data_IF_453095783646
#
_entry.id   IF_453095783646
#
_cell.length_a   1.000
_cell.length_b   1.000
_cell.length_c   1.000
_cell.angle_alpha   90.00
_cell.angle_beta   90.00
_cell.angle_gamma   90.00
#
_symmetry.space_group_name_H-M   'P 1'
#
loop_
_entity.id
_entity.type
_entity.pdbx_description
1 polymer ?
#
# COMPACT_ATOMS: atom_id res chain seq x y z
N UNK A 1 -63.83 10.72 17.58
CA UNK A 1 -62.28 10.34 17.92
C UNK A 1 -61.29 10.32 16.56
N UNK A 2 -61.80 10.20 15.27
CA UNK A 2 -61.25 9.91 14.32
C UNK A 2 -60.37 11.44 13.33
N UNK A 3 -60.99 12.41 13.23
CA UNK A 3 -60.55 13.47 12.68
C UNK A 3 -59.10 14.23 13.21
N UNK A 4 -58.68 13.94 14.55
CA UNK A 4 -57.71 13.96 15.17
C UNK A 4 -56.63 13.35 14.28
N UNK A 5 -56.92 12.08 14.21
CA UNK A 5 -55.64 11.11 13.73
C UNK A 5 -55.39 11.51 12.10
N UNK A 6 -56.41 12.06 11.24
CA UNK A 6 -56.34 12.31 10.16
C UNK A 6 -55.17 13.50 9.63
N UNK A 7 -55.33 14.49 10.73
CA UNK A 7 -54.07 15.54 10.67
C UNK A 7 -52.70 15.21 10.95
N UNK A 8 -52.92 14.34 12.21
CA UNK A 8 -51.42 14.04 12.38
C UNK A 8 -50.77 12.86 10.91
N UNK A 9 -51.64 12.27 10.66
CA UNK A 9 -51.18 11.28 9.47
C UNK A 9 -50.68 12.17 8.16
N UNK A 10 -51.32 13.08 7.86
CA UNK A 10 -51.18 14.30 6.88
C UNK A 10 -49.77 14.93 7.27
N UNK A 11 -49.48 15.34 8.37
CA UNK A 11 -48.43 15.96 8.92
C UNK A 11 -47.04 15.30 8.65
N UNK A 12 -47.59 14.26 8.90
CA UNK A 12 -46.23 12.48 9.01
C UNK A 12 -45.46 12.76 7.56
N UNK A 13 -46.74 12.52 6.69
CA UNK A 13 -46.72 12.06 5.71
C UNK A 13 -45.98 13.45 4.93
N UNK A 14 -46.19 14.62 4.83
CA UNK A 14 -45.34 15.85 4.84
C UNK A 14 -43.72 16.04 5.12
N UNK A 15 -43.66 15.81 6.46
CA UNK A 15 -42.44 15.90 6.77
C UNK A 15 -41.36 14.92 6.09
N UNK A 16 -42.33 13.52 6.31
CA UNK A 16 -41.80 12.87 5.53
C UNK A 16 -40.90 12.77 4.02
N UNK A 17 -42.11 13.69 2.99
CA UNK A 17 -41.60 13.73 1.69
C UNK A 17 -40.49 15.10 1.52
N UNK A 18 -40.31 15.96 2.80
CA UNK A 18 -39.32 16.82 2.76
C UNK A 18 -38.01 16.58 3.21
N UNK A 19 -38.15 15.16 4.14
CA UNK A 19 -37.06 14.73 4.45
C UNK A 19 -36.44 14.00 3.02
N UNK A 20 -37.11 12.89 2.39
CA UNK A 20 -36.69 12.43 0.94
C UNK A 20 -36.71 13.82 0.09
N UNK A 21 -37.10 14.68 -0.29
CA UNK A 21 -36.48 15.54 -1.10
C UNK A 21 -35.53 16.24 -0.74
N UNK A 22 -34.80 16.50 0.82
CA UNK A 22 -33.93 17.27 1.40
C UNK A 22 -32.40 16.35 1.11
N UNK A 23 -32.72 14.89 1.26
CA UNK A 23 -31.91 13.58 0.40
C UNK A 23 -31.72 13.27 -0.43
N UNK A 24 -32.49 13.69 -1.50
CA UNK A 24 -32.28 13.49 -3.14
C UNK A 24 -31.74 15.19 -3.23
N UNK A 25 -31.54 15.88 -2.41
CA UNK A 25 -30.85 17.52 -3.20
C UNK A 25 -29.54 16.76 -2.61
N UNK A 26 -28.79 16.85 -1.26
CA UNK A 26 -27.97 16.15 -0.89
C UNK A 26 -27.29 15.49 -1.34
N UNK A 27 -27.42 14.21 -2.15
CA UNK A 27 -26.82 13.23 -2.62
C UNK A 27 -26.45 13.43 -4.52
N UNK A 28 -26.80 14.69 -4.97
CA UNK A 28 -26.46 14.83 -5.89
C UNK A 28 -27.24 15.11 -7.28
N UNK A 29 -28.60 14.29 -7.18
CA UNK A 29 -29.35 13.48 -7.77
C UNK A 29 -29.55 14.49 -9.19
N UNK A 30 -29.90 15.73 -8.86
CA UNK A 30 -30.04 16.46 -9.75
C UNK A 30 -28.68 16.74 -11.22
N UNK A 31 -27.29 16.29 -11.13
CA UNK A 31 -27.01 16.22 -12.19
C UNK A 31 -27.04 15.37 -13.14
N UNK A 32 -28.39 14.81 -13.35
CA UNK A 32 -28.49 13.44 -14.82
C UNK A 32 -29.72 14.36 -15.27
N UNK A 33 -30.56 15.23 -14.53
CA UNK A 33 -31.47 15.93 -15.76
C UNK A 33 -31.22 16.95 -16.53
N UNK A 34 -30.60 17.10 -17.26
CA UNK A 34 -30.12 18.17 -17.65
C UNK A 34 -29.42 17.97 -18.92
N UNK A 35 -28.97 16.88 -19.45
CA UNK A 35 -28.62 16.96 -21.07
C UNK A 35 -29.59 16.50 -22.01
N UNK A 36 -30.07 17.70 -22.46
CA UNK A 36 -30.75 17.47 -23.73
C UNK A 36 -30.58 18.59 -24.17
N UNK A 37 -29.89 17.95 -25.76
CA UNK A 37 -29.44 19.10 -26.91
C UNK A 37 -28.04 18.84 -27.91
N UNK A 38 -28.45 17.59 -28.71
CA UNK A 38 -28.28 17.45 -30.32
C UNK A 38 -26.82 17.25 -30.41
N UNK A 39 -26.46 16.55 -31.36
CA UNK A 39 -26.95 15.33 -32.45
C UNK A 39 -26.19 13.70 -32.93
N UNK A 40 -27.35 13.49 -33.15
CA UNK A 40 -26.83 11.93 -34.06
C UNK A 40 -25.61 11.35 -34.45
N UNK A 41 -24.75 10.62 -34.89
CA UNK A 41 -25.48 9.08 -35.28
C UNK A 41 -24.07 8.54 -35.03
N UNK A 42 -24.08 6.86 -35.37
CA UNK A 42 -24.84 5.66 -34.00
C UNK A 42 -23.59 4.18 -33.91
N UNK A 43 -23.64 3.43 -33.10
CA UNK A 43 -23.04 2.12 -32.80
C UNK A 43 -22.13 1.94 -32.23
N UNK A 44 -21.70 1.34 -31.16
CA UNK A 44 -22.24 0.64 -30.29
C UNK A 44 -21.81 0.34 -28.79
N UNK A 45 -22.59 0.54 -27.36
CA UNK A 45 -21.86 0.01 -26.58
C UNK A 45 -21.54 -1.29 -26.07
N UNK A 46 -20.98 -1.27 -24.95
CA UNK A 46 -21.10 -2.61 -24.02
C UNK A 46 -19.83 -2.95 -22.95
N UNK A 47 -19.42 -2.88 -21.96
CA UNK A 47 -20.35 -2.41 -20.45
C UNK A 47 -19.38 -1.87 -19.88
N UNK A 48 -19.94 -1.14 -18.67
CA UNK A 48 -19.88 -0.10 -17.67
C UNK A 48 -21.30 -0.75 -16.27
N UNK A 49 -19.96 -1.50 -15.77
CA UNK A 49 -21.01 -1.79 -14.52
C UNK A 49 -19.69 -1.15 -13.34
N UNK A 50 -20.82 0.19 -12.06
CA UNK A 50 -20.71 0.54 -11.46
C UNK A 50 -20.70 -0.25 -9.99
N UNK A 51 -18.96 -0.45 -9.74
CA UNK A 51 -19.38 -0.92 -8.70
C UNK A 51 -19.23 0.07 -7.34
N UNK A 52 -20.65 -0.14 -6.62
CA UNK A 52 -20.66 1.05 -5.55
C UNK A 52 -20.03 0.43 -4.47
N UNK A 53 -19.24 1.49 -4.46
CA UNK A 53 -18.02 1.94 -3.02
C UNK A 53 -18.84 2.19 -1.56
N UNK A 54 -18.84 1.07 -0.63
CA UNK A 54 -19.39 1.54 0.35
C UNK A 54 -18.79 2.12 1.80
N UNK A 55 -19.71 2.91 2.50
CA UNK A 55 -18.42 3.83 2.94
C UNK A 55 -17.71 3.14 4.21
N UNK A 56 -16.67 2.79 4.32
CA UNK A 56 -16.00 2.64 5.61
C UNK A 56 -14.08 3.95 5.33
N UNK A 57 -14.46 5.07 5.63
CA UNK A 57 -13.27 5.88 5.95
C UNK A 57 -12.79 5.51 6.46
N UNK A 58 -12.01 4.69 7.02
CA UNK A 58 -11.13 4.22 7.82
C UNK A 58 -10.03 3.66 6.93
N UNK A 59 -9.77 3.28 5.95
CA UNK A 59 -8.63 2.29 4.97
C UNK A 59 -7.80 2.80 3.81
N UNK A 60 -8.06 4.39 4.14
CA UNK A 60 -7.51 5.22 2.93
C UNK A 60 -6.00 5.35 3.11
N UNK A 61 -5.08 4.90 4.37
CA UNK A 61 -4.09 4.68 4.52
C UNK A 61 -3.26 3.37 4.27
N UNK A 62 -4.04 2.63 2.56
CA UNK A 62 -2.74 1.56 2.15
C UNK A 62 -1.89 2.92 1.58
N UNK A 63 -0.77 3.38 2.40
CA UNK A 63 0.26 3.88 1.54
C UNK A 63 0.73 2.70 0.33
N UNK A 64 0.19 3.30 -0.40
CA UNK A 64 0.93 2.08 -1.38
C UNK A 64 2.03 2.73 -1.71
N UNK A 65 2.80 0.80 -1.22
CA UNK A 65 3.89 0.61 -1.89
C UNK A 65 4.03 0.78 -2.88
N UNK A 66 3.70 2.17 -3.84
CA UNK A 66 3.57 2.22 -5.60
C UNK A 66 4.89 2.00 -6.01
N UNK A 67 5.13 0.52 -6.72
CA UNK A 67 5.70 0.23 -7.45
C UNK A 67 6.41 1.52 -7.68
N UNK A 68 7.99 1.52 -6.72
CA UNK A 68 8.93 2.55 -6.66
C UNK A 68 10.10 1.46 -7.89
N UNK A 69 10.32 2.72 -9.26
CA UNK A 69 11.04 2.81 -10.26
C UNK A 69 12.05 0.97 -9.72
N UNK A 70 11.31 -0.04 -10.94
CA UNK A 70 12.10 -1.40 -11.31
C UNK A 70 13.41 -1.14 -12.38
N UNK A 71 14.06 -0.25 -11.68
CA UNK A 71 15.45 0.04 -12.07
C UNK A 71 16.17 -0.97 -12.39
N UNK A 72 15.95 -2.36 -11.78
CA UNK A 72 16.29 -3.54 -11.89
C UNK A 72 16.01 -4.50 -12.22
N UNK A 73 14.73 -4.91 -12.87
CA UNK A 73 14.59 -6.14 -13.28
C UNK A 73 15.26 -7.02 -13.98
N UNK A 74 16.41 -7.31 -13.80
CA UNK A 74 16.64 -8.83 -14.41
C UNK A 74 15.93 -9.99 -14.04
N UNK A 75 14.68 -9.80 -14.01
CA UNK A 75 13.79 -10.71 -12.99
C UNK A 75 13.24 -11.69 -14.13
N UNK A 76 13.42 -11.30 -15.52
CA UNK A 76 12.54 -12.12 -16.49
C UNK A 76 13.81 -12.63 -17.72
N UNK A 77 15.39 -13.06 -16.62
CA UNK A 77 15.85 -14.30 -17.42
C UNK A 77 15.33 -15.21 -17.58
N UNK A 78 14.65 -15.11 -18.53
CA UNK A 78 14.21 -16.60 -19.67
C UNK A 78 15.57 -17.55 -19.61
N UNK A 79 15.74 -18.13 -18.76
CA UNK A 79 16.91 -19.13 -18.80
C UNK A 79 16.95 -19.88 -20.13
N UNK A 80 17.14 -19.73 -21.47
CA UNK A 80 17.51 -20.28 -22.24
C UNK A 80 18.80 -20.78 -22.07
N UNK A 81 18.77 -21.75 -21.16
CA UNK A 81 19.14 -23.29 -21.44
C UNK A 81 18.81 -23.33 -23.05
N UNK A 82 19.30 -23.07 -24.19
CA UNK A 82 19.42 -23.56 -25.72
C UNK A 82 19.24 -24.68 -25.13
N UNK A 83 17.90 -25.56 -25.12
CA UNK A 83 17.91 -26.93 -24.96
C UNK A 83 18.46 -27.07 -26.71
N UNK A 84 19.06 -28.46 -26.46
CA UNK A 84 20.21 -28.52 -27.91
C UNK A 84 18.73 -29.65 -28.70
N UNK A 85 18.13 -28.70 -29.22
CA UNK A 85 16.61 -28.91 -30.65
C UNK A 85 17.45 -29.54 -31.40
N UNK A 86 18.30 -30.63 -31.09
CA UNK A 86 18.90 -32.08 -32.13
C UNK A 86 17.63 -32.06 -32.90
N UNK A 87 16.81 -31.56 -33.85
CA UNK A 87 15.86 -32.14 -34.36
C UNK A 87 16.18 -32.24 -35.88
N UNK A 88 16.31 -32.52 -36.84
CA UNK A 88 16.75 -32.53 -38.20
C UNK A 88 15.61 -32.11 -38.97
N UNK A 89 15.38 -30.49 -38.72
CA UNK A 89 14.84 -29.74 -39.95
C UNK A 89 15.25 -28.57 -40.80
N UNK A 90 16.32 -28.52 -41.38
CA UNK A 90 17.27 -27.78 -41.69
C UNK A 90 16.77 -26.78 -42.87
N UNK A 91 17.04 -25.70 -42.39
CA UNK A 91 17.21 -23.98 -43.09
C UNK A 91 15.98 -23.52 -43.23
N UNK A 92 15.02 -22.95 -42.30
CA UNK A 92 14.47 -21.69 -41.76
C UNK A 92 14.91 -21.36 -40.06
N UNK A 93 15.46 -22.49 -39.28
CA UNK A 93 15.73 -22.11 -38.34
C UNK A 93 17.07 -20.86 -37.78
N UNK A 94 18.07 -20.72 -38.84
CA UNK A 94 19.22 -19.89 -38.48
C UNK A 94 18.39 -18.58 -38.35
N UNK A 95 17.57 -18.16 -39.39
CA UNK A 95 17.03 -16.40 -39.73
C UNK A 95 16.16 -16.78 -38.44
N UNK A 96 15.19 -17.12 -38.13
CA UNK A 96 14.81 -17.56 -36.86
C UNK A 96 15.05 -17.23 -35.80
N UNK A 97 15.98 -18.30 -35.59
CA UNK A 97 16.88 -17.77 -34.24
C UNK A 97 17.77 -16.33 -34.30
N UNK A 98 18.39 -15.62 -35.41
CA UNK A 98 19.23 -14.68 -35.53
C UNK A 98 18.09 -13.50 -34.75
N UNK A 99 17.03 -13.58 -35.74
CA UNK A 99 15.88 -12.40 -35.19
C UNK A 99 15.11 -12.92 -33.74
N UNK A 100 15.19 -13.96 -33.57
CA UNK A 100 14.91 -13.65 -31.92
C UNK A 100 15.85 -13.14 -31.28
N UNK A 101 17.34 -13.65 -31.04
CA UNK A 101 18.45 -13.07 -30.55
C UNK A 101 18.49 -11.32 -30.73
N UNK A 102 18.15 -11.01 -31.84
CA UNK A 102 17.86 -9.28 -31.59
C UNK A 102 16.84 -8.87 -30.85
N UNK A 103 15.58 -9.39 -31.07
CA UNK A 103 14.22 -8.77 -30.62
C UNK A 103 14.97 -9.10 -28.44
N UNK A 104 15.52 -10.41 -28.07
CA UNK A 104 16.08 -10.33 -26.88
C UNK A 104 17.06 -9.36 -27.01
N UNK A 105 17.79 -9.10 -27.34
CA UNK A 105 19.23 -8.44 -26.96
C UNK A 105 18.50 -6.73 -26.98
N UNK A 106 17.56 -6.60 -27.85
CA UNK A 106 16.39 -5.05 -27.80
C UNK A 106 15.67 -5.03 -26.44
N UNK A 107 14.84 -6.18 -26.09
CA UNK A 107 14.49 -6.44 -24.80
C UNK A 107 15.85 -6.14 -23.60
N UNK A 108 16.91 -6.48 -23.21
CA UNK A 108 18.02 -6.52 -22.37
C UNK A 108 18.36 -5.04 -22.44
N UNK A 109 18.87 -4.20 -23.54
CA UNK A 109 19.22 -2.99 -23.54
C UNK A 109 17.95 -2.19 -23.29
N UNK A 110 16.63 -2.22 -23.19
CA UNK A 110 15.89 -1.68 -22.97
C UNK A 110 15.35 -0.58 -23.97
N UNK A 111 15.48 -1.28 -25.53
CA UNK A 111 15.16 -0.72 -26.58
C UNK A 111 14.06 -1.26 -27.00
N UNK A 112 12.64 -0.40 -26.18
CA UNK A 112 11.17 -1.24 -26.55
C UNK A 112 10.92 -0.94 -27.79
N UNK A 113 11.09 -0.03 -28.72
CA UNK A 113 10.15 0.47 -29.78
C UNK A 113 10.85 -0.90 -30.81
N UNK A 114 12.12 -0.95 -30.85
CA UNK A 114 12.87 -2.47 -31.58
C UNK A 114 12.91 -3.47 -31.22
N UNK A 115 11.88 -3.84 -29.92
CA UNK A 115 11.57 -5.47 -29.29
C UNK A 115 10.16 -4.66 -30.23
N UNK A 116 9.19 -4.06 -30.47
CA UNK A 116 8.10 -4.18 -30.93
C UNK A 116 8.33 -3.86 -31.98
N UNK A 117 8.99 -3.47 -33.32
CA UNK A 117 9.43 -3.28 -34.58
C UNK A 117 9.85 -4.65 -34.74
N UNK A 118 10.57 -5.27 -34.45
CA UNK A 118 11.26 -6.54 -34.70
C UNK A 118 9.91 -8.36 -34.29
N UNK A 119 9.76 -7.85 -32.95
CA UNK A 119 8.74 -8.73 -32.98
C UNK A 119 7.53 -8.90 -33.85
N UNK A 120 6.89 -7.71 -34.26
CA UNK A 120 6.13 -7.42 -35.39
C UNK A 120 6.74 -8.38 -36.34
N UNK A 121 7.61 -7.86 -37.13
CA UNK A 121 8.22 -8.47 -38.49
C UNK A 121 7.98 -10.13 -38.02
N UNK A 122 8.89 -10.95 -36.96
CA UNK A 122 8.34 -11.72 -36.73
C UNK A 122 7.09 -12.75 -36.86
N UNK A 123 6.09 -11.90 -35.76
CA UNK A 123 4.76 -12.89 -35.91
C UNK A 123 4.41 -12.78 -37.16
N UNK A 124 4.55 -11.76 -38.03
CA UNK A 124 4.34 -12.14 -39.37
C UNK A 124 4.71 -12.69 -40.40
N UNK A 125 6.01 -13.03 -40.40
CA UNK A 125 6.87 -13.61 -41.15
C UNK A 125 7.01 -15.55 -40.71
N UNK A 126 6.65 -15.68 -39.61
CA UNK A 126 6.68 -17.00 -38.94
C UNK A 126 5.60 -16.74 -37.74
N UNK A 127 4.47 -17.25 -38.43
CA UNK A 127 2.89 -17.12 -37.43
C UNK A 127 3.32 -18.39 -36.72
N UNK A 128 3.49 -19.41 -37.02
CA UNK A 128 4.03 -20.78 -36.54
C UNK A 128 5.47 -21.11 -36.08
N UNK A 129 6.04 -20.07 -35.94
CA UNK A 129 7.66 -19.92 -35.60
C UNK A 129 7.55 -20.75 -34.49
N UNK A 130 8.92 -21.57 -33.82
CA UNK A 130 9.10 -22.12 -32.93
C UNK A 130 9.42 -21.12 -31.79
N UNK A 131 9.77 -20.21 -31.76
CA UNK A 131 9.55 -18.29 -31.06
C UNK A 131 9.13 -17.74 -30.93
N UNK A 132 7.63 -18.08 -30.98
CA UNK A 132 5.69 -17.50 -31.52
C UNK A 132 6.26 -17.11 -29.83
N UNK A 133 6.10 -17.85 -29.04
CA UNK A 133 5.55 -17.83 -27.58
C UNK A 133 6.73 -16.94 -26.73
N UNK A 134 8.01 -17.38 -26.95
CA UNK A 134 8.85 -16.47 -26.40
C UNK A 134 8.49 -15.37 -26.75
N UNK A 135 8.69 -14.72 -28.20
CA UNK A 135 8.19 -13.30 -28.50
C UNK A 135 6.95 -12.94 -28.03
N UNK A 136 6.02 -13.41 -28.00
CA UNK A 136 4.78 -12.70 -27.27
C UNK A 136 4.98 -12.86 -25.43
N UNK A 137 5.44 -13.51 -24.87
CA UNK A 137 5.96 -13.16 -23.85
C UNK A 137 6.65 -11.83 -23.64
N UNK A 138 8.06 -11.31 -24.35
CA UNK A 138 8.67 -10.50 -24.73
C UNK A 138 8.24 -9.08 -24.89
N UNK A 139 7.35 -9.28 -25.92
CA UNK A 139 5.80 -7.93 -25.96
C UNK A 139 5.40 -7.50 -24.61
N UNK A 140 4.49 -8.88 -24.09
CA UNK A 140 3.89 -8.64 -23.04
C UNK A 140 4.73 -7.91 -22.09
N UNK A 141 5.60 -8.63 -21.54
CA UNK A 141 6.84 -7.89 -21.00
C UNK A 141 7.51 -6.25 -21.27
N UNK A 142 7.62 -6.22 -22.49
CA UNK A 142 7.93 -4.75 -22.73
C UNK A 142 6.97 -3.91 -22.59
N UNK A 143 5.57 -3.78 -22.92
CA UNK A 143 4.22 -3.45 -22.49
C UNK A 143 4.07 -3.23 -20.74
N UNK A 144 4.34 -4.03 -20.31
CA UNK A 144 4.05 -4.10 -18.79
C UNK A 144 5.10 -3.18 -18.29
N UNK A 145 6.78 -3.22 -18.64
CA UNK A 145 7.34 -2.61 -18.14
C UNK A 145 7.18 -1.09 -18.86
N UNK A 146 6.77 -0.64 -19.87
CA UNK A 146 6.08 0.77 -20.78
C UNK A 146 4.87 1.02 -19.39
N UNK A 147 4.56 0.47 -18.25
CA UNK A 147 2.67 0.39 -17.76
C UNK A 147 1.86 0.66 -18.38
N UNK A 148 2.05 0.06 -19.66
CA UNK A 148 1.09 -0.57 -20.51
C UNK A 148 -0.40 -1.54 -20.23
N UNK A 149 -0.44 -1.99 -19.22
CA UNK A 149 -0.77 -3.01 -18.27
C UNK A 149 -1.85 -3.89 -19.12
N UNK A 150 -3.11 -2.74 -19.33
CA UNK A 150 -3.97 -3.36 -19.94
C UNK A 150 -3.70 -4.60 -21.81
N UNK A 151 -2.51 -3.31 -22.20
CA UNK A 151 -2.60 -3.85 -23.36
C UNK A 151 -1.04 -5.10 -23.57
N UNK A 152 -0.54 -5.25 -22.85
CA UNK A 152 0.00 -6.27 -22.05
C UNK A 152 -0.67 -7.32 -21.55
N UNK A 153 -1.78 -7.22 -21.03
CA UNK A 153 -2.66 -8.19 -20.36
C UNK A 153 -3.37 -8.63 -21.66
N UNK A 154 -3.60 -8.28 -22.74
CA UNK A 154 -4.30 -8.78 -24.22
C UNK A 154 -3.19 -9.34 -24.90
N UNK A 155 -2.11 -9.19 -25.14
CA UNK A 155 -1.37 -10.42 -25.29
C UNK A 155 -1.03 -11.41 -24.77
N UNK A 156 -0.85 -11.39 -23.59
CA UNK A 156 -1.25 -12.46 -22.53
C UNK A 156 -2.43 -13.31 -22.79
N UNK A 157 -3.56 -13.02 -23.14
CA UNK A 157 -4.64 -13.62 -23.46
C UNK A 157 -4.59 -14.34 -24.59
N UNK A 158 -4.03 -13.48 -25.51
CA UNK A 158 -3.70 -13.78 -26.96
C UNK A 158 -2.99 -15.23 -26.81
N UNK A 159 -1.93 -15.22 -25.80
CA UNK A 159 -1.30 -16.01 -26.26
C UNK A 159 -1.81 -17.31 -25.15
N UNK A 160 -2.52 -16.96 -24.55
CA UNK A 160 -3.14 -17.80 -23.84
C UNK A 160 -4.60 -18.41 -24.33
N UNK A 161 -4.60 -17.97 -25.20
CA UNK A 161 -6.46 -18.48 -26.27
C UNK A 161 -5.37 -19.17 -27.39
N UNK A 162 -4.05 -18.72 -27.69
CA UNK A 162 -3.51 -20.20 -28.70
C UNK A 162 -3.13 -21.35 -27.90
N UNK A 163 -3.24 -21.20 -27.17
CA UNK A 163 -2.54 -22.64 -25.92
C UNK A 163 -1.07 -22.45 -26.02
N UNK A 164 -0.75 -22.18 -25.15
CA UNK A 164 0.88 -21.81 -24.42
C UNK A 164 1.56 -23.08 -24.12
N UNK A 165 2.40 -23.69 -24.68
CA UNK A 165 3.13 -24.79 -25.21
C UNK A 165 3.63 -24.80 -23.02
N UNK A 166 3.72 -25.90 -22.74
CA UNK A 166 4.03 -26.03 -20.92
C UNK A 166 5.00 -25.95 -20.53
N UNK A 167 6.37 -26.12 -21.44
CA UNK A 167 7.55 -24.96 -21.03
C UNK A 167 7.43 -23.95 -20.84
N UNK A 168 6.58 -22.98 -21.23
CA UNK A 168 6.21 -21.31 -21.25
C UNK A 168 5.23 -20.89 -20.62
N UNK A 169 4.07 -22.30 -19.73
CA UNK A 169 3.08 -21.78 -19.05
C UNK A 169 3.57 -20.81 -17.73
N UNK A 170 4.61 -21.54 -16.87
CA UNK A 170 4.65 -20.47 -15.77
C UNK A 170 5.35 -19.30 -15.87
N UNK A 171 5.98 -19.12 -16.84
CA UNK A 171 6.52 -17.32 -17.00
C UNK A 171 5.44 -17.08 -17.69
N UNK A 172 4.16 -17.26 -18.61
CA UNK A 172 3.44 -16.38 -18.28
C UNK A 172 2.68 -16.35 -17.78
N UNK A 173 1.99 -17.47 -16.71
CA UNK A 173 1.41 -17.09 -15.39
C UNK A 173 2.20 -15.98 -14.38
N UNK A 174 3.75 -16.29 -14.46
CA UNK A 174 4.20 -15.11 -13.20
C UNK A 174 3.99 -14.06 -13.83
N UNK A 175 4.03 -13.48 -15.06
CA UNK A 175 4.31 -11.94 -16.12
C UNK A 175 2.64 -11.64 -15.52
N UNK A 176 1.48 -12.69 -16.09
CA UNK A 176 0.06 -12.36 -15.94
C UNK A 176 -0.35 -11.85 -14.45
N UNK A 177 0.32 -12.22 -13.34
CA UNK A 177 0.11 -12.46 -12.07
C UNK A 177 0.81 -10.89 -11.60
N UNK A 178 1.82 -10.49 -12.00
CA UNK A 178 2.48 -9.00 -12.16
C UNK A 178 1.30 -8.19 -12.68
N UNK A 179 0.92 -8.77 -13.95
CA UNK A 179 0.07 -7.63 -14.81
C UNK A 179 -1.00 -7.70 -14.08
N UNK A 180 -1.88 -7.89 -13.25
CA UNK A 180 -3.05 -8.36 -12.64
C UNK A 180 -2.77 -7.46 -11.22
N UNK A 181 -2.15 -8.22 -10.54
CA UNK A 181 -1.08 -6.94 -9.50
C UNK A 181 -1.28 -5.79 -9.45
N UNK A 182 -0.23 -5.65 -10.35
CA UNK A 182 0.01 -3.76 -10.70
C UNK A 182 -1.24 -3.41 -11.37
N UNK A 183 -2.13 -4.10 -11.97
CA UNK A 183 -3.41 -3.16 -12.22
C UNK A 183 -4.63 -3.34 -11.43
N UNK A 184 -4.00 -3.65 -10.43
CA UNK A 184 -5.42 -4.02 -9.11
C UNK A 184 -6.65 -4.05 -9.80
N UNK A 185 -6.41 -5.20 -10.84
CA UNK A 185 -7.73 -6.02 -11.20
C UNK A 185 -7.73 -7.23 -10.49
N UNK A 186 -9.03 -7.80 -10.07
CA UNK A 186 -9.86 -8.85 -10.13
C UNK A 186 -9.96 -9.82 -11.51
N UNK A 187 -9.12 -10.91 -11.77
CA UNK A 187 -9.94 -11.51 -12.87
C UNK A 187 -10.13 -13.20 -12.81
N UNK A 188 -11.32 -13.74 -12.44
CA UNK A 188 -11.39 -14.67 -12.02
C UNK A 188 -11.30 -16.12 -13.30
N UNK A 189 -11.07 -15.73 -14.73
CA UNK A 189 -10.93 -16.61 -15.19
C UNK A 189 -9.12 -17.00 -15.35
N UNK A 190 -8.72 -16.16 -15.05
CA UNK A 190 -6.88 -15.74 -15.29
C UNK A 190 -6.68 -16.05 -13.91
N UNK A 191 -7.17 -16.09 -13.04
CA UNK A 191 -7.07 -16.66 -11.61
C UNK A 191 -6.50 -18.22 -11.67
N UNK A 192 -8.20 -18.72 -12.43
CA UNK A 192 -8.26 -20.17 -12.59
C UNK A 192 -7.25 -20.85 -13.70
N UNK A 193 -6.97 -20.26 -14.35
CA UNK A 193 -5.89 -20.84 -14.75
C UNK A 193 -4.30 -20.31 -14.91
N UNK A 194 -4.07 -19.64 -14.29
CA UNK A 194 -2.94 -19.88 -12.90
C UNK A 194 -2.95 -20.25 -11.53
N UNK A 195 -3.65 -20.69 -11.20
CA UNK A 195 -3.81 -21.92 -10.25
C UNK A 195 -3.58 -22.99 -10.63
N UNK A 196 -4.32 -23.64 -12.04
CA UNK A 196 -3.69 -24.51 -13.07
C UNK A 196 -2.26 -24.81 -12.88
N UNK A 197 -1.84 -23.99 -13.42
CA UNK A 197 -0.60 -23.95 -14.18
C UNK A 197 0.17 -24.07 -12.90
N UNK A 198 0.24 -23.64 -11.58
CA UNK A 198 0.69 -23.36 -10.19
C UNK A 198 0.57 -25.31 -9.94
N UNK A 199 -0.63 -25.77 -9.77
CA UNK A 199 -0.79 -27.33 -9.67
C UNK A 199 0.39 -28.11 -11.10
N UNK A 200 0.37 -27.62 -12.02
CA UNK A 200 1.46 -28.59 -13.03
C UNK A 200 2.92 -28.13 -12.75
N UNK A 201 2.98 -27.18 -12.05
CA UNK A 201 4.42 -27.29 -12.22
C UNK A 201 4.62 -26.12 -10.47
N UNK A 202 4.52 -27.03 -9.76
CA UNK A 202 4.62 -26.96 -8.19
C UNK A 202 6.18 -26.11 -7.60
N UNK A 203 7.50 -26.56 -8.62
CA UNK A 203 8.39 -25.96 -8.01
C UNK A 203 8.68 -24.80 -8.43
N UNK A 204 9.77 -23.74 -7.77
CA UNK A 204 9.96 -22.50 -7.73
C UNK A 204 8.93 -21.30 -8.46
N UNK A 205 8.14 -21.76 -8.14
CA UNK A 205 6.93 -21.11 -7.95
C UNK A 205 6.51 -19.45 -6.99
N UNK A 206 7.11 -19.16 -6.55
CA UNK A 206 7.20 -17.67 -5.74
C UNK A 206 6.21 -16.51 -6.59
N UNK A 207 6.68 -16.17 -7.96
CA UNK A 207 6.18 -14.78 -8.27
C UNK A 207 4.81 -15.15 -8.58
N UNK A 208 4.34 -16.48 -9.83
CA UNK A 208 3.46 -17.02 -9.80
C UNK A 208 2.27 -17.33 -8.44
N UNK A 209 2.83 -17.37 -7.66
CA UNK A 209 2.06 -17.54 -5.86
C UNK A 209 1.80 -16.11 -5.48
N UNK A 210 2.49 -15.54 -5.75
CA UNK A 210 2.50 -13.69 -5.21
C UNK A 210 1.25 -13.53 -5.90
N UNK A 211 1.35 -13.80 -7.42
CA UNK A 211 0.09 -13.19 -8.45
C UNK A 211 -1.13 -13.52 -8.18
N UNK A 212 -1.30 -15.02 -7.49
CA UNK A 212 -2.42 -15.72 -7.41
C UNK A 212 -2.92 -15.06 -5.60
N UNK A 213 -2.05 -14.64 -4.82
CA UNK A 213 -2.54 -14.07 -3.47
C UNK A 213 -2.83 -12.73 -3.70
N UNK A 214 -2.71 -12.10 -4.72
CA UNK A 214 -2.89 -10.70 -5.02
C UNK A 214 -4.37 -10.54 -5.30
N UNK A 215 -4.77 -12.13 -6.19
CA UNK A 215 -6.16 -11.89 -6.53
C UNK A 215 -7.05 -12.42 -6.07
N UNK A 216 -6.60 -13.13 -4.92
CA UNK A 216 -7.63 -13.31 -3.60
C UNK A 216 -7.65 -11.86 -2.79
N UNK A 217 -6.31 -11.37 -2.63
CA UNK A 217 -6.50 -10.11 -1.88
C UNK A 217 -7.90 -8.82 -2.35
N UNK A 218 -7.68 -8.91 -3.84
CA UNK A 218 -8.75 -8.11 -4.46
C UNK A 218 -10.17 -8.71 -4.47
N UNK A 219 -10.09 -10.44 -4.56
CA UNK A 219 -11.26 -10.74 -3.94
C UNK A 219 -12.05 -11.00 -2.41
N UNK A 220 -11.32 -10.39 -1.65
CA UNK A 220 -11.71 -9.82 -0.13
C UNK A 220 -11.44 -11.73 0.32
N UNK A 221 -10.43 -11.85 0.33
CA UNK A 221 -9.98 -13.26 0.42
C UNK A 221 -8.99 -13.63 1.49
N UNK A 222 -8.30 -12.89 2.08
CA UNK A 222 -7.20 -12.42 2.53
C UNK A 222 -6.33 -13.94 3.58
N UNK A 223 -7.42 -14.77 3.96
CA UNK A 223 -7.12 -16.17 4.30
C UNK A 223 -6.39 -16.89 3.25
N UNK A 224 -6.87 -17.12 2.25
CA UNK A 224 -7.13 -17.73 1.32
C UNK A 224 -5.13 -17.14 0.26
N UNK A 225 -5.19 -15.98 0.49
CA UNK A 225 -4.12 -15.40 -0.05
C UNK A 225 -3.01 -15.85 0.74
N UNK A 226 -3.13 -15.38 1.81
CA UNK A 226 -2.00 -15.50 3.14
C UNK A 226 -1.68 -17.13 2.89
N UNK A 227 -2.23 -18.37 2.71
CA UNK A 227 -1.56 -19.50 2.58
C UNK A 227 -0.57 -19.92 1.49
N UNK A 228 -0.95 -19.27 0.16
CA UNK A 228 -0.27 -18.68 -1.12
C UNK A 228 1.20 -17.99 -0.84
N UNK A 229 0.88 -16.84 -0.01
CA UNK A 229 2.38 -16.28 0.37
C UNK A 229 3.32 -16.57 1.60
N UNK A 230 2.91 -17.92 2.48
CA UNK A 230 3.46 -18.61 3.34
C UNK A 230 4.46 -19.09 2.70
N UNK A 231 3.99 -20.08 1.11
CA UNK A 231 4.98 -20.82 0.52
C UNK A 231 6.04 -19.82 -0.73
N UNK A 232 5.55 -18.50 -1.18
CA UNK A 232 6.18 -17.66 -1.56
C UNK A 232 7.92 -16.74 -1.02
N UNK A 233 8.86 -16.87 -1.69
CA UNK A 233 9.90 -16.24 -0.90
C UNK A 233 10.06 -14.92 -1.10
N UNK A 234 11.19 -14.46 -0.93
CA UNK A 234 11.62 -13.50 -1.54
C UNK A 234 10.69 -11.93 -0.90
N UNK A 235 11.35 -10.76 -1.61
CA UNK A 235 10.50 -9.11 -0.74
C UNK A 235 9.07 -9.19 -0.98
N UNK A 236 9.37 -9.35 -2.54
CA UNK A 236 7.30 -9.34 -2.66
C UNK A 236 6.37 -10.25 -2.04
N UNK A 237 6.89 -11.56 -1.75
CA UNK A 237 6.01 -12.35 -0.24
C UNK A 237 5.55 -11.78 0.84
N UNK A 238 7.11 -10.95 1.25
CA UNK A 238 6.63 -10.59 2.85
C UNK A 238 5.80 -9.20 3.16
N UNK A 239 6.09 -8.31 1.74
CA UNK A 239 4.91 -7.16 1.55
C UNK A 239 3.61 -7.85 1.28
N UNK A 240 3.70 -8.96 0.52
CA UNK A 240 1.89 -9.52 0.27
C UNK A 240 1.67 -10.03 1.19
N UNK A 241 2.10 -10.76 2.28
CA UNK A 241 2.09 -11.38 3.70
C UNK A 241 1.70 -9.94 4.87
N UNK A 242 2.53 -9.09 4.66
CA UNK A 242 1.83 -7.72 5.24
C UNK A 242 0.34 -7.37 5.27
N UNK A 243 0.06 -7.47 3.73
CA UNK A 243 -0.81 -6.50 3.19
C UNK A 243 -2.30 -7.76 3.35
N UNK A 244 -2.21 -9.22 3.48
CA UNK A 244 -2.90 -10.09 4.04
C UNK A 244 -3.38 -9.73 4.98
N UNK A 245 -2.29 -9.69 6.63
CA UNK A 245 -2.56 -9.84 7.75
C UNK A 245 -3.03 -8.16 8.34
N UNK A 246 -3.00 -6.66 7.64
CA UNK A 246 -3.09 -5.84 7.37
C UNK A 246 -5.18 -6.42 6.83
N UNK A 247 -5.13 -6.94 5.96
CA UNK A 247 -7.00 -6.96 5.72
C UNK A 247 -7.70 -7.85 6.83
N UNK A 248 -6.73 -8.56 7.50
CA UNK A 248 -7.22 -9.34 8.92
C UNK A 248 -7.17 -8.67 9.79
N UNK A 249 -7.07 -7.28 9.90
CA UNK A 249 -6.58 -6.34 11.22
C UNK A 249 -5.41 -6.96 11.91
N UNK A 250 -4.82 -7.90 11.82
CA UNK A 250 -3.83 -8.14 12.79
C UNK A 250 -2.26 -7.45 12.50
N UNK A 251 -2.36 -6.23 13.06
CA UNK A 251 -1.45 -5.39 13.41
C UNK A 251 -0.06 -6.28 13.60
N UNK A 252 -0.03 -6.58 14.73
CA UNK A 252 1.35 -7.48 14.90
C UNK A 252 2.02 -8.08 14.34
N UNK A 253 1.31 -8.56 13.61
CA UNK A 253 1.90 -9.69 12.19
C UNK A 253 2.07 -8.76 11.01
N UNK A 254 1.41 -8.16 10.76
CA UNK A 254 1.49 -6.56 9.60
C UNK A 254 3.20 -6.46 10.37
N UNK A 255 3.60 -5.38 11.47
CA UNK A 255 4.39 -4.95 11.68
C UNK A 255 5.98 -5.80 11.84
N UNK A 256 5.63 -7.31 12.48
CA UNK A 256 6.64 -8.02 12.09
C UNK A 256 6.96 -8.62 10.70
N UNK A 257 6.30 -8.49 10.13
CA UNK A 257 6.62 -8.62 8.10
C UNK A 257 7.28 -7.69 7.54
N UNK A 258 7.20 -6.20 8.02
CA UNK A 258 7.80 -5.02 8.21
C UNK A 258 9.18 -5.30 8.40
N UNK A 259 9.64 -5.62 9.75
CA UNK A 259 10.89 -5.80 10.61
C UNK A 259 11.32 -7.16 9.81
N UNK A 260 11.07 -7.78 9.19
CA UNK A 260 11.37 -8.69 8.51
C UNK A 260 11.94 -8.42 7.48
N UNK A 261 11.33 -7.41 6.42
CA UNK A 261 11.93 -7.04 5.44
C UNK A 261 12.75 -5.72 5.70
N UNK A 262 12.97 -5.18 6.30
CA UNK A 262 14.31 -4.08 7.63
C UNK A 262 15.44 -5.49 7.56
N UNK A 263 15.33 -6.60 7.87
CA UNK A 263 16.43 -7.46 8.53
C UNK A 263 17.20 -8.30 7.31
N UNK A 264 16.03 -8.71 6.09
CA UNK A 264 16.09 -9.22 5.55
C UNK A 264 16.93 -8.57 3.54
N UNK A 265 15.99 -7.50 3.15
CA UNK A 265 16.29 -6.77 2.26
C UNK A 265 17.12 -5.29 2.22
N UNK A 266 17.77 -4.78 3.47
CA UNK A 266 17.94 -3.41 4.09
C UNK A 266 18.29 -2.47 2.65
N UNK A 267 18.89 -2.79 1.66
CA UNK A 267 19.24 -2.27 0.21
C UNK A 267 18.17 -2.23 -0.68
N UNK A 268 16.90 -3.18 -0.66
CA UNK A 268 15.69 -2.72 -1.75
C UNK A 268 15.24 -1.79 -1.83
N UNK A 269 15.10 -1.36 -3.27
CA UNK A 269 14.69 -0.34 -3.66
C UNK A 269 13.28 -0.20 -3.18
N UNK A 270 12.73 -0.84 -2.43
CA UNK A 270 10.82 -0.87 -1.73
C UNK A 270 11.08 -0.62 -0.65
N UNK A 271 12.32 -0.02 -0.14
CA UNK A 271 12.58 0.16 1.17
C UNK A 271 11.57 1.60 1.92
N UNK A 272 11.88 2.47 0.83
CA UNK A 272 11.32 3.53 1.42
C UNK A 272 9.75 3.42 1.61
N UNK A 273 9.49 3.05 0.69
CA UNK A 273 7.89 2.34 0.53
C UNK A 273 7.37 1.33 2.22
N UNK A 274 8.16 0.83 2.33
CA UNK A 274 7.44 -0.65 3.24
C UNK A 274 8.02 0.40 4.77
N UNK A 275 9.20 1.38 5.13
CA UNK A 275 8.96 2.63 5.70
C UNK A 275 7.88 3.08 6.51
N UNK A 276 7.46 3.98 5.30
CA UNK A 276 6.51 4.67 5.30
C UNK A 276 4.88 3.81 5.73
N UNK A 277 4.91 2.31 5.43
CA UNK A 277 4.06 1.67 5.61
C UNK A 277 4.15 1.30 7.02
N UNK A 278 5.74 0.21 7.76
CA UNK A 278 5.64 0.61 8.87
C UNK A 278 4.85 1.50 9.96
N UNK A 279 5.95 3.03 9.64
CA UNK A 279 5.31 3.86 10.52
C UNK A 279 3.87 4.28 10.80
N UNK A 280 3.68 4.40 10.05
CA UNK A 280 1.99 4.45 9.70
C UNK A 280 1.06 3.50 10.63
N UNK A 281 1.27 2.25 10.22
CA UNK A 281 0.67 1.49 10.73
C UNK A 281 1.05 0.53 11.77
N UNK A 282 2.06 1.04 12.60
CA UNK A 282 2.65 0.64 13.51
C UNK A 282 2.56 1.88 15.25
N UNK A 283 1.99 3.26 14.55
CA UNK A 283 2.54 4.13 14.89
C UNK A 283 0.11 4.19 15.41
N UNK A 284 -0.66 3.85 14.27
CA UNK A 284 -1.86 3.39 14.42
C UNK A 284 -2.11 2.39 15.14
N UNK A 285 -1.38 1.27 15.31
CA UNK A 285 -1.77 -0.09 16.61
C UNK A 285 -1.56 0.65 18.04
N UNK A 286 -0.61 1.48 17.93
CA UNK A 286 -0.07 1.50 19.49
C UNK A 286 -0.88 2.58 20.25
N UNK A 287 -1.32 3.43 19.19
CA UNK A 287 -2.63 4.56 19.55
C UNK A 287 -3.62 3.91 19.77
N UNK A 288 -4.10 2.98 18.85
CA UNK A 288 -5.47 1.86 19.23
C UNK A 288 -5.39 1.46 20.63
N UNK A 289 -4.10 0.81 21.29
CA UNK A 289 -4.13 0.11 22.02
C UNK A 289 -3.72 0.61 23.56
N UNK A 290 -3.40 1.73 22.98
CA UNK A 290 -3.05 2.85 24.35
C UNK A 290 -3.50 2.98 25.43
N UNK A 291 -5.46 2.83 25.65
CA UNK A 291 -5.72 2.79 26.79
C UNK A 291 -5.97 1.37 26.92
N UNK A 292 -6.45 0.06 26.56
CA UNK A 292 -6.09 -0.83 26.64
C UNK A 292 -4.97 -1.84 27.37
N UNK A 293 -4.11 -1.78 26.49
CA UNK A 293 -2.59 -2.06 27.12
C UNK A 293 -1.48 -1.23 27.00
N UNK A 294 -1.76 -0.08 28.16
CA UNK A 294 -0.39 1.12 27.61
C UNK A 294 1.06 0.29 27.90
N UNK A 295 1.49 -0.61 28.74
CA UNK A 295 2.76 -1.03 28.43
C UNK A 295 2.80 -1.46 27.04
N UNK A 296 2.24 -2.15 26.35
CA UNK A 296 2.63 -3.19 24.69
C UNK A 296 2.66 -1.31 23.99
N UNK A 297 1.22 -0.65 24.01
CA UNK A 297 1.47 0.72 23.28
C UNK A 297 2.84 1.20 23.38
N UNK A 298 3.71 1.20 24.16
CA UNK A 298 4.85 1.78 24.44
C UNK A 298 6.36 0.67 23.90
N UNK A 299 5.69 -0.21 23.57
CA UNK A 299 6.90 -1.26 23.08
C UNK A 299 6.26 -0.44 21.43
N UNK A 300 5.70 -0.90 20.89
CA UNK A 300 5.03 -0.35 19.58
C UNK A 300 5.47 1.18 19.06
N UNK A 301 4.81 1.77 20.48
CA UNK A 301 6.25 3.29 19.97
C UNK A 301 7.50 3.16 19.83
N UNK A 302 8.20 2.65 20.85
CA UNK A 302 9.55 2.27 20.82
C UNK A 302 10.00 2.02 19.38
N UNK A 303 9.15 0.91 18.80
CA UNK A 303 9.83 0.55 17.20
C UNK A 303 9.88 1.95 16.50
N UNK A 304 9.63 2.98 16.37
CA UNK A 304 9.61 4.10 15.95
C UNK A 304 10.73 4.74 15.51
N UNK A 305 10.75 4.62 17.19
CA UNK A 305 12.25 5.59 17.05
C UNK A 305 13.50 5.37 16.29
N UNK A 306 13.57 4.82 15.56
CA UNK A 306 14.64 3.93 14.94
C UNK A 306 14.59 5.26 13.88
N UNK A 307 13.64 5.68 13.46
CA UNK A 307 13.04 6.60 12.36
C UNK A 307 12.76 8.02 12.99
N UNK A 308 13.88 8.38 13.78
CA UNK A 308 13.45 10.24 14.11
C UNK A 308 13.56 11.35 13.46
N UNK A 309 13.16 11.18 12.36
CA UNK A 309 13.19 12.07 11.19
C UNK A 309 11.28 12.46 10.68
N UNK A 310 10.95 11.27 11.15
CA UNK A 310 9.55 10.77 10.89
C UNK A 310 8.68 12.01 11.51
N UNK A 311 7.66 11.97 11.27
CA UNK A 311 6.51 12.96 12.10
C UNK A 311 5.83 11.68 12.96
N UNK A 312 6.17 10.76 12.59
CA UNK A 312 5.33 9.40 13.25
C UNK A 312 6.05 9.40 14.51
N UNK A 313 7.42 9.52 14.17
CA UNK A 313 8.14 8.87 15.19
C UNK A 313 7.96 10.16 16.32
N UNK A 314 8.16 11.47 15.91
CA UNK A 314 7.79 12.80 16.94
C UNK A 314 6.82 12.31 17.74
N UNK A 315 5.45 12.42 16.93
CA UNK A 315 4.40 12.10 17.32
C UNK A 315 4.24 11.03 18.33
N UNK A 316 5.31 9.62 18.17
CA UNK A 316 5.04 8.84 19.19
C UNK A 316 5.93 9.03 20.05
N UNK A 317 7.20 9.78 20.28
CA UNK A 317 7.98 10.13 21.23
C UNK A 317 6.91 11.20 22.85
N UNK A 318 6.16 12.00 21.61
CA UNK A 318 5.33 12.90 22.84
C UNK A 318 3.86 11.82 23.43
N UNK A 319 3.27 11.03 22.56
CA UNK A 319 2.58 10.23 22.84
C UNK A 319 3.21 9.24 24.05
N UNK A 320 4.08 8.73 23.71
CA UNK A 320 5.02 7.83 25.18
C UNK A 320 5.36 8.46 26.39
N UNK A 321 5.65 9.58 26.30
CA UNK A 321 6.17 10.53 27.22
C UNK A 321 4.61 10.90 28.25
N UNK A 322 3.50 10.97 28.08
CA UNK A 322 2.02 11.36 28.19
C UNK A 322 1.81 10.22 28.95
N UNK A 323 1.91 9.24 27.81
CA UNK A 323 1.66 7.18 28.81
C UNK A 323 2.34 7.20 29.14
N UNK A 324 3.61 7.21 29.66
CA UNK A 324 4.49 7.34 30.78
C UNK A 324 4.20 7.74 31.98
N UNK A 325 3.58 9.17 31.75
CA UNK A 325 2.78 10.18 32.52
C UNK A 325 1.63 9.68 33.05
N UNK A 326 0.91 9.59 32.76
CA UNK A 326 -0.58 8.81 33.37
C UNK A 326 -0.17 7.64 33.67
N UNK A 327 0.73 6.74 33.17
CA UNK A 327 1.52 5.40 34.29
C UNK A 327 2.07 5.83 35.88
N UNK A 328 2.02 7.28 35.69
CA UNK A 328 3.04 8.05 36.99
C UNK A 328 4.71 7.14 36.89
N UNK A 329 5.03 7.00 35.55
CA UNK A 329 6.34 6.73 35.97
C UNK A 329 7.49 7.89 35.20
N UNK A 330 7.40 8.67 36.28
CA UNK A 330 8.26 9.98 35.61
C UNK A 330 9.00 9.76 35.64
N UNK A 331 10.13 8.99 36.25
CA UNK A 331 11.70 9.07 35.50
C UNK A 331 12.02 8.55 34.35
N UNK A 332 11.29 7.62 33.95
CA UNK A 332 11.09 7.43 32.53
C UNK A 332 10.38 8.37 31.33
N UNK A 333 9.40 8.81 32.04
CA UNK A 333 8.70 9.93 30.90
C UNK A 333 10.11 10.99 30.58
N UNK A 334 10.35 11.46 31.91
CA UNK A 334 11.53 13.03 31.67
C UNK A 334 12.57 12.28 30.63
N UNK A 335 13.38 11.42 30.94
CA UNK A 335 14.12 10.44 30.45
C UNK A 335 13.89 10.55 28.56
N UNK A 336 12.53 9.65 28.40
CA UNK A 336 12.14 10.07 27.28
C UNK A 336 11.92 11.19 26.67
N UNK A 337 11.70 12.46 27.37
CA UNK A 337 11.20 13.67 26.78
C UNK A 337 12.64 14.28 26.27
N UNK A 338 13.78 13.94 27.60
CA UNK A 338 14.88 14.55 26.97
C UNK A 338 15.65 13.94 26.00
N UNK A 339 15.48 12.49 25.79
CA UNK A 339 15.31 12.20 24.14
C UNK A 339 15.25 12.27 23.03
N UNK A 340 13.71 13.30 23.00
CA UNK A 340 12.69 13.29 22.15
C UNK A 340 13.39 14.45 21.46
N UNK A 341 13.29 15.64 22.97
CA UNK A 341 14.01 16.74 22.61
C UNK A 341 15.33 17.28 22.00
N UNK A 342 16.21 16.08 21.78
CA UNK A 342 17.33 15.73 21.17
C UNK A 342 17.23 15.48 19.50
N UNK A 343 15.85 15.13 18.70
CA UNK A 343 16.24 14.95 17.56
C UNK A 343 16.43 16.24 16.61
N UNK A 344 16.26 15.47 15.05
CA UNK A 344 16.14 16.58 14.55
C UNK A 344 14.84 17.27 13.68
N UNK A 345 13.65 16.61 14.02
CA UNK A 345 12.90 16.19 13.87
C UNK A 345 11.99 17.65 15.10
N UNK A 346 11.89 18.73 14.93
CA UNK A 346 11.74 19.53 16.54
C UNK A 346 9.70 19.66 15.97
N UNK A 347 9.14 19.10 15.24
CA UNK A 347 7.73 19.44 15.18
C UNK A 347 6.90 19.79 16.17
N UNK A 348 6.96 18.34 17.28
CA UNK A 348 6.97 18.10 18.26
C UNK A 348 8.02 18.88 19.80
N UNK A 349 8.95 19.36 19.52
CA UNK A 349 9.34 20.08 20.75
C UNK A 349 8.77 20.82 21.90
N UNK A 350 7.22 21.56 21.41
CA UNK A 350 7.17 22.75 22.01
C UNK A 350 6.32 21.44 22.91
N UNK A 351 5.10 20.62 22.62
CA UNK A 351 4.20 19.73 23.40
C UNK A 351 5.07 19.12 24.30
N UNK A 352 6.60 18.29 23.47
CA UNK A 352 7.14 17.44 24.88
C UNK A 352 8.01 18.47 26.02
N UNK A 353 8.62 19.75 25.50
CA UNK A 353 9.02 20.59 26.65
C UNK A 353 7.61 21.26 27.63
N UNK A 354 6.51 21.17 27.07
CA UNK A 354 5.21 21.43 28.03
C UNK A 354 4.98 20.42 28.96
N UNK A 355 4.78 18.90 28.13
CA UNK A 355 4.60 17.92 29.16
C UNK A 355 5.78 17.54 29.94
N UNK A 356 7.02 18.22 29.76
CA UNK A 356 8.37 18.10 30.80
C UNK A 356 8.16 18.56 32.05
N UNK A 357 7.72 19.81 31.84
CA UNK A 357 7.77 20.72 32.85
C UNK A 357 6.05 21.09 33.91
N UNK A 358 5.30 20.28 33.33
CA UNK A 358 4.52 19.47 34.35
C UNK A 358 4.41 18.17 34.56
N UNK A 359 5.74 17.49 34.25
CA UNK A 359 5.46 16.00 35.00
C UNK A 359 7.26 16.64 36.27
N UNK A 360 8.07 17.50 35.94
CA UNK A 360 8.60 18.07 36.90
C UNK A 360 7.97 18.80 37.84
N UNK A 361 7.17 19.36 38.17
CA UNK A 361 6.10 19.84 38.66
C UNK A 361 5.58 19.07 39.30
N UNK A 362 4.58 17.91 39.08
CA UNK A 362 4.26 16.86 40.07
C UNK A 362 4.84 16.27 40.81
N UNK A 363 6.11 15.74 40.59
CA UNK A 363 7.09 15.20 41.39
C UNK A 363 8.08 16.29 42.61
N UNK A 364 7.49 17.55 42.38
CA UNK A 364 7.91 18.92 43.35
C UNK A 364 9.57 19.45 42.83
N UNK A 365 10.01 19.38 41.64
CA UNK A 365 10.92 19.64 41.12
C UNK A 365 10.02 21.38 40.66
N UNK A 366 10.05 22.10 41.77
CA UNK A 366 9.54 23.30 41.13
C UNK A 366 10.36 24.42 40.37
N UNK A 367 11.64 24.01 41.00
CA UNK A 367 12.30 25.21 40.55
C UNK A 367 13.00 24.68 39.01
N UNK A 368 13.20 22.92 38.41
CA UNK A 368 13.09 22.62 37.25
C UNK A 368 11.82 22.62 36.21
N UNK A 369 10.87 22.68 36.80
CA UNK A 369 9.46 23.09 36.27
C UNK A 369 9.30 24.56 35.86
N UNK A 370 9.76 25.32 36.53
CA UNK A 370 9.82 26.76 36.41
C UNK A 370 10.89 27.28 35.21
N UNK A 371 12.05 26.46 35.19
CA UNK A 371 12.82 26.45 34.28
C UNK A 371 12.69 26.07 33.05
N UNK A 372 11.96 24.81 32.90
CA UNK A 372 11.50 24.22 31.94
C UNK A 372 10.43 25.08 30.93
N UNK A 373 9.31 25.76 31.89
CA UNK A 373 8.17 26.80 30.97
C UNK A 373 9.12 27.68 30.56
N UNK A 374 10.22 28.54 31.56
CA UNK A 374 10.65 29.58 30.88
C UNK A 374 11.74 29.29 29.48
N UNK A 375 12.14 28.11 29.61
CA UNK A 375 12.81 27.92 28.31
C UNK A 375 11.25 27.09 27.12
N UNK A 376 10.38 26.76 27.42
CA UNK A 376 9.00 26.64 26.08
C UNK A 376 9.05 27.76 25.73
N UNK A 377 8.64 29.21 26.66
CA UNK A 377 8.67 30.62 25.99
C UNK A 377 9.23 31.14 25.25
N UNK A 378 10.21 30.76 26.16
CA UNK A 378 11.75 31.43 25.02
C UNK A 378 11.37 30.68 23.77
N UNK A 379 11.65 29.55 23.67
CA UNK A 379 11.89 29.01 21.96
C UNK A 379 11.16 29.09 21.32
N UNK A 380 9.57 29.11 22.19
CA UNK A 380 8.20 28.97 21.58
C UNK A 380 7.08 30.52 21.70
N UNK A 381 7.32 31.34 21.96
CA UNK A 381 6.51 32.41 22.38
C UNK A 381 5.40 32.69 21.77
N UNK A 382 4.67 32.06 20.51
CA UNK A 382 3.93 32.32 19.77
C UNK A 382 2.54 30.40 19.51
N UNK A 383 3.49 29.97 20.47
CA UNK A 383 2.38 28.61 20.42
C UNK A 383 1.30 29.05 21.06
N UNK A 384 0.47 28.03 20.77
CA UNK A 384 -0.85 27.84 21.05
C UNK A 384 -1.15 27.79 22.87
N UNK A 385 -0.41 27.02 23.23
CA UNK A 385 0.02 26.91 24.84
C UNK A 385 0.48 27.96 25.62
N UNK A 386 1.33 28.93 24.77
CA UNK A 386 1.88 29.87 25.75
C UNK A 386 1.72 30.84 27.19
N UNK A 387 0.19 30.94 26.60
CA UNK A 387 -0.76 31.65 27.90
C UNK A 387 -1.03 30.34 29.34
N UNK A 388 -0.94 28.97 28.66
CA UNK A 388 -0.76 27.72 29.82
C UNK A 388 0.45 27.98 30.55
N UNK A 389 1.52 28.02 29.84
CA UNK A 389 2.96 27.59 30.45
C UNK A 389 3.03 28.88 31.60
N UNK A 390 2.57 30.51 30.46
CA UNK A 390 2.86 31.49 31.56
C UNK A 390 1.96 31.99 33.12
N UNK A 391 1.09 30.58 33.29
CA UNK A 391 -0.14 30.70 33.84
C UNK A 391 0.20 29.76 34.80
N UNK A 392 0.92 28.58 34.74
CA UNK A 392 2.21 27.75 35.27
C UNK A 392 3.26 28.41 36.23
N UNK A 393 4.07 29.00 35.32
CA UNK A 393 5.27 30.00 35.86
C UNK A 393 4.50 31.28 36.81
N UNK A 394 3.50 31.82 37.03
CA UNK A 394 2.84 32.54 37.54
C UNK A 394 2.40 31.74 39.06
N UNK A 395 1.67 30.47 38.66
CA UNK A 395 1.32 29.74 39.97
C UNK A 395 2.92 29.28 41.18
N UNK A 396 3.23 28.96 40.03
CA UNK A 396 5.04 27.90 40.94
C UNK A 396 5.92 29.28 41.44
N UNK A 397 6.15 30.14 40.69
CA UNK A 397 6.33 31.37 41.44
C UNK A 397 5.80 32.09 42.36
N UNK A 398 4.77 31.80 42.84
CA UNK A 398 3.85 32.06 44.30
C UNK A 398 4.06 31.16 45.02
N UNK A 399 3.90 29.71 44.90
CA UNK A 399 4.37 28.77 45.58
C UNK A 399 5.74 28.84 46.46
N UNK A 400 6.92 28.86 45.61
CA UNK A 400 8.27 29.22 45.82
C UNK A 400 8.63 30.30 46.84
N UNK A 401 7.54 31.19 46.78
CA UNK A 401 7.62 32.87 47.58
C UNK A 401 6.82 32.47 49.34
N UNK A 402 6.44 31.07 49.35
CA UNK A 402 5.65 30.85 50.44
C UNK A 402 6.58 29.98 51.49
N UNK A 403 7.40 28.97 50.07
CA UNK A 403 8.59 28.19 51.34
C UNK A 403 9.65 29.49 51.80
#
# INVERSE_FOLDING_TARGET
>A
MERKWIATFALSISIFAVIVAFFLWSEGYFRFLSSEGVGLSPISSLFSRSVSKSSSGEVEALVEVSSGQEENASFFEMQTNVMDITHEARYPQEVEVNLFREIQTAYDLQQYDRVFEKATSYLSSYPEGGYRFPILHLVSATLYKQRRLQEALQWCRQAIAEGIPAEYERVFASLVGYILKDSEVFDPALLGWMEQVYLRHPQDVSELVIGIAYQYLYKDEPKTALRYLQEAQGELAIIGRARAYLALANYPAVIQEYENFFAFYPASPRKEGVKLAFLRQTFYYAQRIASESPGVALEYYAKLFRFVDSNEAEEAFLQSVRLLHQMKKYDKALALSSQGLSNRNLSKDPDILLEKANILYEINQKHDALSTYQDFLMRYPSHLRAQEAKDWMTLISKELSLE
#
